data_IF_985642845932
#
_entry.id   IF_985642845932
#
_cell.length_a   1.000
_cell.length_b   1.000
_cell.length_c   1.000
_cell.angle_alpha   90.00
_cell.angle_beta   90.00
_cell.angle_gamma   90.00
#
_symmetry.space_group_name_H-M   'P 1'
#
loop_
_entity.id
_entity.type
_entity.pdbx_description
1 polymer ?
#
# COMPACT_ATOMS: atom_id res chain seq x y z
N UNK A 1 -20.20 30.00 32.01
CA UNK A 1 -19.73 29.94 33.47
C UNK A 1 -18.51 30.98 33.60
N UNK A 2 -18.72 32.12 34.26
CA UNK A 2 -17.73 32.61 34.90
C UNK A 2 -16.72 32.22 35.96
N UNK A 3 -15.36 32.44 36.33
CA UNK A 3 -14.84 31.40 36.93
C UNK A 3 -15.54 31.90 38.43
N UNK A 4 -15.30 31.54 39.80
CA UNK A 4 -15.88 31.90 40.90
C UNK A 4 -14.80 32.39 41.84
N UNK A 5 -13.58 32.48 41.69
CA UNK A 5 -12.49 32.79 42.31
C UNK A 5 -12.56 34.71 41.96
N UNK A 6 -13.03 34.14 40.58
CA UNK A 6 -11.70 35.72 40.02
C UNK A 6 -13.11 36.66 40.38
N UNK A 7 -14.80 36.31 40.48
CA UNK A 7 -15.65 37.12 41.14
C UNK A 7 -15.16 37.56 42.64
N UNK A 8 -14.76 36.31 43.31
CA UNK A 8 -14.74 36.34 45.18
C UNK A 8 -13.64 37.59 45.00
N UNK A 9 -12.23 37.67 44.35
CA UNK A 9 -10.85 38.37 44.59
C UNK A 9 -11.40 39.65 43.80
N UNK A 10 -12.43 39.93 42.38
CA UNK A 10 -12.89 41.26 42.36
C UNK A 10 -14.20 41.88 43.46
N UNK A 11 -14.61 40.99 44.37
CA UNK A 11 -15.32 41.15 45.37
C UNK A 11 -14.88 41.77 46.56
N UNK A 12 -13.85 41.02 46.54
CA UNK A 12 -13.22 41.31 47.46
C UNK A 12 -12.08 42.84 47.46
N UNK A 13 -11.68 43.46 46.47
CA UNK A 13 -11.16 44.15 45.89
C UNK A 13 -9.66 43.84 45.81
N UNK A 14 -9.38 42.66 46.03
CA UNK A 14 -8.16 41.94 45.76
C UNK A 14 -7.90 41.81 44.52
N UNK A 15 -8.63 42.20 43.62
CA UNK A 15 -8.23 42.24 42.20
C UNK A 15 -8.69 43.36 41.46
N UNK A 16 -7.88 44.17 40.21
CA UNK A 16 -8.94 44.72 39.45
C UNK A 16 -9.53 44.46 37.83
N UNK A 17 -10.31 44.77 37.78
CA UNK A 17 -11.18 44.47 36.24
C UNK A 17 -10.06 44.52 35.29
N UNK A 18 -8.89 45.22 35.12
CA UNK A 18 -7.78 45.21 34.06
C UNK A 18 -7.07 44.07 34.44
N UNK A 19 -6.71 43.22 35.70
CA UNK A 19 -5.57 42.59 35.64
C UNK A 19 -6.99 40.88 35.35
N UNK A 20 -8.13 41.26 35.45
CA UNK A 20 -9.34 40.06 35.14
C UNK A 20 -9.24 40.12 33.81
N UNK A 21 -9.48 40.97 32.94
CA UNK A 21 -8.90 40.84 31.61
C UNK A 21 -7.90 40.34 30.70
N UNK A 22 -6.79 40.90 31.51
CA UNK A 22 -5.62 40.58 30.85
C UNK A 22 -5.35 38.94 31.19
N UNK A 23 -5.67 38.43 32.51
CA UNK A 23 -5.92 37.05 32.25
C UNK A 23 -6.62 35.95 31.79
N UNK A 24 -8.23 36.85 31.41
CA UNK A 24 -8.68 35.88 30.05
C UNK A 24 -8.12 36.04 29.05
N UNK A 25 -7.49 37.35 28.56
CA UNK A 25 -6.60 37.65 27.22
C UNK A 25 -5.64 36.69 27.13
N UNK A 26 -4.65 36.26 27.96
CA UNK A 26 -3.76 35.36 28.20
C UNK A 26 -4.10 33.91 27.91
N UNK A 27 -5.22 33.62 28.72
CA UNK A 27 -5.29 32.08 28.63
C UNK A 27 -6.05 32.09 26.88
N UNK A 28 -6.79 33.14 26.71
CA UNK A 28 -7.38 32.97 25.06
C UNK A 28 -5.92 32.41 24.04
N UNK A 29 -5.03 33.40 24.30
CA UNK A 29 -3.96 33.57 23.14
C UNK A 29 -3.24 31.88 23.77
N UNK A 30 -3.02 31.80 24.54
CA UNK A 30 -2.50 29.87 25.06
C UNK A 30 -3.51 29.16 24.41
N UNK A 31 -4.59 28.65 24.46
CA UNK A 31 -5.35 28.18 24.03
C UNK A 31 -5.36 28.10 22.30
N UNK A 32 -5.15 29.52 21.59
CA UNK A 32 -4.77 29.29 20.13
C UNK A 32 -3.39 28.65 20.03
N UNK A 33 -2.70 29.12 20.56
CA UNK A 33 -1.42 28.85 20.20
C UNK A 33 -1.24 27.07 20.40
N UNK A 34 -1.71 26.42 21.31
CA UNK A 34 -1.32 25.08 21.39
C UNK A 34 -2.76 24.40 20.81
N UNK A 35 -3.69 24.78 20.17
CA UNK A 35 -4.49 24.81 18.75
C UNK A 35 -4.11 24.23 17.36
N UNK A 36 -3.30 25.58 17.48
CA UNK A 36 -2.28 25.35 16.05
C UNK A 36 -1.49 24.77 16.05
N UNK A 37 -1.04 24.12 16.91
CA UNK A 37 0.36 23.07 17.44
C UNK A 37 -0.46 21.90 16.98
N UNK A 38 -1.06 21.66 17.76
CA UNK A 38 -1.42 20.59 17.64
C UNK A 38 -2.43 19.82 16.49
N UNK A 39 -3.05 21.28 15.79
CA UNK A 39 -3.24 20.93 14.27
C UNK A 39 -2.34 20.40 13.16
N UNK A 40 -1.26 21.18 13.44
CA UNK A 40 0.04 21.26 12.18
C UNK A 40 0.60 19.92 13.17
N UNK A 41 0.84 19.32 14.24
CA UNK A 41 1.39 17.80 14.88
C UNK A 41 0.80 16.63 14.22
N UNK A 42 -1.08 17.28 14.33
CA UNK A 42 -1.79 16.02 13.55
C UNK A 42 -1.53 15.94 12.14
N UNK A 43 -1.37 16.89 11.42
CA UNK A 43 -1.11 16.88 9.74
C UNK A 43 -0.62 16.50 9.62
N UNK A 44 1.00 16.69 10.35
CA UNK A 44 2.50 15.65 10.32
C UNK A 44 2.53 14.60 10.22
N UNK A 45 1.72 13.97 11.23
CA UNK A 45 1.76 12.32 11.85
C UNK A 45 0.96 12.06 10.83
N UNK A 46 -0.15 12.37 10.00
CA UNK A 46 -1.36 11.67 8.84
C UNK A 46 -0.54 11.66 7.55
N UNK A 47 0.28 12.78 7.37
CA UNK A 47 1.28 12.70 5.92
C UNK A 47 2.51 11.49 6.19
N UNK A 48 3.04 11.42 7.56
CA UNK A 48 3.79 10.50 7.45
C UNK A 48 3.33 8.88 7.15
N UNK A 49 2.25 9.06 7.97
CA UNK A 49 1.70 7.79 8.33
C UNK A 49 1.22 7.14 6.11
N UNK A 50 0.83 8.20 5.85
CA UNK A 50 0.24 7.79 4.14
C UNK A 50 1.44 7.80 3.69
N UNK A 51 2.45 8.38 3.99
CA UNK A 51 3.77 7.89 3.35
C UNK A 51 4.20 6.50 3.26
N UNK A 52 4.22 6.28 4.85
CA UNK A 52 4.68 4.96 5.07
C UNK A 52 3.71 3.82 4.44
N UNK A 53 2.20 3.79 4.59
CA UNK A 53 1.36 3.08 3.30
C UNK A 53 2.09 3.68 2.24
N UNK A 54 2.11 3.75 1.61
CA UNK A 54 2.09 4.14 0.02
C UNK A 54 3.70 3.63 -0.49
N UNK A 55 4.70 3.55 0.71
CA UNK A 55 5.88 2.84 0.54
C UNK A 55 5.74 1.06 0.59
N UNK A 56 4.97 0.86 1.45
CA UNK A 56 4.51 -0.78 2.16
C UNK A 56 3.52 -0.94 0.41
N UNK A 57 2.45 -0.27 0.16
CA UNK A 57 1.90 -0.50 -0.78
C UNK A 57 2.90 -0.91 -2.55
N UNK A 58 3.85 -0.04 -2.82
CA UNK A 58 4.30 0.03 -3.54
C UNK A 58 5.36 -1.35 -3.87
N UNK A 59 5.71 -2.11 -2.58
CA UNK A 59 6.59 -3.15 -2.32
C UNK A 59 5.79 -4.23 -2.88
N UNK A 60 4.37 -3.89 -2.16
CA UNK A 60 3.87 -5.47 -2.60
C UNK A 60 3.36 -5.83 -3.93
N UNK A 61 2.71 -4.40 -4.42
CA UNK A 61 2.58 -4.37 -6.27
C UNK A 61 3.86 -4.91 -7.02
N UNK A 62 4.78 -4.75 -6.69
CA UNK A 62 6.27 -5.69 -7.17
C UNK A 62 6.06 -6.46 -7.55
N UNK A 63 5.91 -7.29 -5.89
CA UNK A 63 5.85 -8.63 -5.48
C UNK A 63 4.63 -9.30 -6.07
N UNK A 64 3.70 -8.92 -6.01
CA UNK A 64 2.38 -9.35 -7.15
C UNK A 64 2.83 -8.94 -8.60
N UNK A 65 3.65 -8.41 -9.28
CA UNK A 65 3.95 -8.11 -10.33
C UNK A 65 4.44 -8.87 -11.03
N UNK A 66 5.65 -9.10 -9.84
CA UNK A 66 6.80 -10.31 -10.47
C UNK A 66 5.96 -11.56 -10.88
N UNK A 67 5.41 -12.03 -9.83
CA UNK A 67 4.09 -13.26 -9.63
C UNK A 67 3.59 -13.59 -10.65
N UNK A 68 2.84 -12.29 -11.43
CA UNK A 68 2.21 -12.28 -12.47
C UNK A 68 2.73 -12.26 -13.79
N UNK A 69 3.86 -11.45 -13.80
CA UNK A 69 4.63 -11.83 -15.08
C UNK A 69 5.27 -13.35 -15.07
N UNK A 70 5.84 -13.68 -14.44
CA UNK A 70 5.94 -15.19 -14.09
C UNK A 70 5.04 -16.20 -15.37
N UNK A 71 4.09 -15.72 -14.44
CA UNK A 71 2.70 -16.30 -14.82
C UNK A 71 2.40 -16.03 -16.03
N UNK A 72 2.53 -15.37 -16.76
CA UNK A 72 2.05 -14.71 -17.87
C UNK A 72 2.31 -15.47 -18.92
N UNK A 73 4.57 -15.37 -18.62
CA UNK A 73 5.40 -16.17 -19.37
C UNK A 73 5.04 -18.03 -19.88
N UNK A 74 4.84 -17.99 -18.49
CA UNK A 74 4.50 -20.04 -18.42
C UNK A 74 3.35 -19.98 -19.14
N UNK A 75 2.38 -19.14 -19.55
CA UNK A 75 0.91 -19.16 -20.04
C UNK A 75 1.00 -19.05 -21.51
N UNK A 76 1.95 -18.18 -21.98
CA UNK A 76 2.63 -17.49 -23.27
C UNK A 76 3.11 -18.78 -24.30
N UNK A 77 3.88 -19.01 -23.06
CA UNK A 77 5.05 -20.34 -23.58
C UNK A 77 3.98 -21.68 -23.76
N UNK A 78 3.24 -22.23 -22.69
CA UNK A 78 2.06 -22.95 -23.08
C UNK A 78 1.21 -22.61 -24.16
N UNK A 79 0.83 -21.65 -24.43
CA UNK A 79 -0.09 -21.21 -25.30
C UNK A 79 0.85 -21.69 -27.31
N UNK A 80 2.36 -21.17 -26.89
CA UNK A 80 2.68 -21.06 -28.02
C UNK A 80 3.44 -22.82 -28.20
N UNK A 81 3.10 -23.37 -27.53
CA UNK A 81 3.46 -25.28 -27.36
C UNK A 81 2.03 -25.31 -27.84
N UNK A 82 1.00 -25.27 -27.39
CA UNK A 82 -0.18 -25.70 -28.02
C UNK A 82 -0.63 -25.11 -29.25
N UNK A 83 -0.60 -24.05 -29.67
CA UNK A 83 -0.65 -23.66 -31.20
C UNK A 83 -0.03 -24.49 -32.03
N UNK A 84 1.56 -24.53 -31.94
CA UNK A 84 2.53 -25.08 -32.72
C UNK A 84 2.70 -26.88 -32.54
N UNK A 85 1.55 -27.72 -31.76
CA UNK A 85 1.84 -28.84 -31.43
C UNK A 85 1.16 -29.83 -33.01
N UNK A 86 2.15 -30.32 -32.91
CA UNK A 86 1.38 -31.37 -34.22
C UNK A 86 0.77 -32.51 -33.18
N UNK A 87 -0.36 -33.09 -34.15
CA UNK A 87 -0.82 -33.95 -33.30
C UNK A 87 -0.64 -35.50 -33.41
N UNK A 88 -0.50 -35.73 -32.70
CA UNK A 88 0.11 -37.30 -32.07
C UNK A 88 -0.85 -38.29 -32.84
N UNK A 89 -0.73 -39.03 -34.00
CA UNK A 89 -1.33 -39.54 -34.75
C UNK A 89 -1.02 -41.44 -34.28
N UNK A 90 -2.13 -41.38 -32.94
CA UNK A 90 -1.94 -43.23 -32.49
C UNK A 90 -2.29 -44.32 -33.41
N UNK A 91 -2.81 -43.67 -34.79
CA UNK A 91 -2.59 -45.28 -35.80
C UNK A 91 -1.49 -45.39 -36.48
N UNK A 92 -0.21 -43.89 -36.81
CA UNK A 92 0.94 -43.83 -37.24
C UNK A 92 2.03 -45.01 -37.27
N UNK A 93 3.32 -45.03 -37.82
CA UNK A 93 3.79 -46.00 -37.70
C UNK A 93 5.22 -45.20 -36.61
N UNK A 94 5.57 -46.30 -35.81
CA UNK A 94 6.36 -45.70 -34.58
C UNK A 94 7.95 -45.91 -35.49
N UNK A 95 8.01 -44.23 -34.94
CA UNK A 95 9.76 -43.68 -35.70
C UNK A 95 10.22 -43.57 -34.46
N UNK A 96 11.27 -44.24 -34.45
CA UNK A 96 12.74 -44.24 -32.73
C UNK A 96 13.68 -43.63 -33.19
N UNK A 97 13.40 -42.30 -32.68
CA UNK A 97 14.74 -41.61 -32.73
C UNK A 97 15.94 -41.60 -31.05
N UNK A 98 17.13 -41.44 -31.05
CA UNK A 98 17.93 -40.99 -30.31
C UNK A 98 18.00 -39.77 -30.00
N UNK A 99 17.96 -39.34 -28.58
CA UNK A 99 17.30 -38.07 -28.20
C UNK A 99 18.44 -37.98 -26.53
N UNK A 100 19.71 -37.47 -26.87
CA UNK A 100 20.43 -37.29 -25.04
C UNK A 100 20.86 -38.57 -24.79
N UNK A 101 21.42 -39.61 -25.28
CA UNK A 101 21.74 -40.86 -24.97
C UNK A 101 20.52 -42.00 -24.58
N UNK A 102 19.14 -41.56 -25.18
CA UNK A 102 17.83 -42.18 -24.64
C UNK A 102 17.25 -42.09 -25.56
N UNK A 103 16.69 -43.67 -26.62
CA UNK A 103 15.71 -43.70 -27.61
C UNK A 103 14.33 -43.40 -27.25
N UNK A 104 14.07 -42.49 -28.03
CA UNK A 104 12.39 -42.05 -28.36
C UNK A 104 11.75 -42.45 -28.77
N UNK A 105 10.24 -42.59 -29.04
CA UNK A 105 9.14 -42.81 -30.13
C UNK A 105 8.81 -41.90 -30.31
N UNK A 106 8.39 -41.55 -31.45
CA UNK A 106 7.23 -40.81 -32.32
C UNK A 106 6.30 -41.47 -33.12
N UNK A 107 5.28 -41.64 -32.91
CA UNK A 107 3.81 -41.67 -34.22
C UNK A 107 4.04 -40.79 -35.66
N UNK A 108 4.11 -41.53 -37.05
CA UNK A 108 4.39 -40.39 -38.08
C UNK A 108 3.69 -40.80 -38.77
N UNK A 109 3.26 -40.16 -39.05
CA UNK A 109 1.91 -40.93 -40.51
C UNK A 109 2.72 -41.34 -41.91
N UNK A 110 2.06 -42.55 -42.63
CA UNK A 110 2.92 -43.40 -43.74
C UNK A 110 3.17 -41.59 -44.92
N UNK A 111 1.88 -40.63 -44.84
CA UNK A 111 2.27 -39.77 -45.86
C UNK A 111 2.82 -38.14 -45.52
N UNK A 112 3.30 -38.25 -44.93
CA UNK A 112 4.08 -37.08 -43.94
C UNK A 112 5.50 -37.33 -45.48
#
# INVERSE_FOLDING_TARGET
MGNPFQSQFLKAGLASKKQVKKARHVKRLDRRKNAEKNSDEAGNTARQEQAAHAARNQELNRQRAEEKRQHEQRAQIKQLIEDNRLPLDERGEAYYFAEQKKIKRLFVDEEM
#
